data_IF_081565458687
#
_entry.id   IF_081565458687
#
_cell.length_a   1.000
_cell.length_b   1.000
_cell.length_c   1.000
_cell.angle_alpha   90.00
_cell.angle_beta   90.00
_cell.angle_gamma   90.00
#
_symmetry.space_group_name_H-M   'P 1'
#
loop_
_entity.id
_entity.type
_entity.pdbx_description
1 polymer ?
#
# COMPACT_ATOMS: atom_id res chain seq x y z
N UNK A 1 -20.17 5.65 1.28
CA UNK A 1 -19.08 5.07 1.42
C UNK A 1 -18.12 6.81 1.42
N UNK A 2 -17.14 6.54 2.25
CA UNK A 2 -16.24 7.48 2.81
C UNK A 2 -14.57 7.06 1.88
N UNK A 3 -14.14 8.79 1.34
CA UNK A 3 -13.26 8.09 0.25
C UNK A 3 -11.73 8.66 1.12
N UNK A 4 -10.72 7.63 0.67
CA UNK A 4 -8.97 7.51 1.51
C UNK A 4 -8.64 7.58 0.57
N UNK A 5 -7.47 8.44 1.19
CA UNK A 5 -6.05 8.58 0.51
C UNK A 5 -5.22 7.45 0.98
N UNK A 6 -4.34 6.90 -0.32
CA UNK A 6 -2.99 6.47 0.11
C UNK A 6 -1.85 7.57 0.90
N UNK A 7 -1.67 7.04 2.16
CA UNK A 7 -0.20 8.02 2.71
C UNK A 7 1.03 7.08 2.35
N UNK A 8 0.93 5.53 2.48
CA UNK A 8 1.85 4.60 2.48
C UNK A 8 1.64 3.39 3.16
N UNK A 9 3.09 2.56 3.06
CA UNK A 9 3.35 1.94 3.60
C UNK A 9 4.13 2.39 4.68
N UNK A 10 3.85 1.82 6.12
CA UNK A 10 5.07 1.35 7.19
C UNK A 10 5.08 0.57 7.56
N UNK A 11 6.05 -0.28 8.40
CA UNK A 11 6.34 -1.26 9.41
C UNK A 11 6.35 -0.57 10.84
N UNK A 12 5.93 -1.41 11.84
CA UNK A 12 5.23 -1.15 13.04
C UNK A 12 6.62 -1.57 13.89
N UNK A 13 7.31 -0.85 14.42
CA UNK A 13 8.51 -1.65 15.43
C UNK A 13 8.14 -1.81 16.90
N UNK A 14 8.56 -2.82 17.71
CA UNK A 14 9.06 -4.25 17.01
C UNK A 14 8.83 -5.43 16.50
N UNK A 15 7.34 -5.27 16.21
CA UNK A 15 6.73 -6.41 15.62
C UNK A 15 7.07 -6.72 14.50
N UNK A 16 7.49 -5.84 13.33
CA UNK A 16 7.70 -6.41 12.51
C UNK A 16 6.96 -6.51 11.31
N UNK A 17 5.46 -5.77 11.78
CA UNK A 17 4.07 -6.07 10.89
C UNK A 17 4.45 -4.61 10.06
N UNK A 18 4.01 -5.13 8.96
CA UNK A 18 3.78 -4.00 7.80
C UNK A 18 1.74 -3.46 7.86
N UNK A 19 1.57 -1.93 7.59
CA UNK A 19 0.70 -1.75 7.81
C UNK A 19 0.67 -0.76 6.49
N UNK A 20 -0.39 -0.51 5.70
CA UNK A 20 -0.93 0.34 5.12
C UNK A 20 -1.82 1.83 5.83
N UNK A 21 -0.76 3.05 6.12
CA UNK A 21 -2.19 3.70 6.53
C UNK A 21 -2.64 4.72 5.13
N UNK A 22 -3.99 4.67 5.84
CA UNK A 22 -4.88 5.45 4.51
C UNK A 22 -5.53 6.73 5.76
N UNK A 23 -6.10 7.75 4.91
CA UNK A 23 -6.49 8.91 5.43
C UNK A 23 -7.86 9.47 4.96
N UNK A 24 -8.55 10.46 5.62
CA UNK A 24 -9.84 10.85 5.41
C UNK A 24 -8.90 12.55 4.33
N UNK A 25 -9.73 12.59 3.06
CA UNK A 25 -8.76 13.49 2.66
C UNK A 25 -9.31 14.66 2.94
N UNK A 26 -10.82 15.19 3.22
CA UNK A 26 -11.45 16.09 4.11
C UNK A 26 -12.21 15.67 5.44
N UNK A 27 -12.43 16.88 6.33
CA UNK A 27 -13.19 16.68 7.65
C UNK A 27 -12.16 16.17 8.67
N UNK A 28 -12.54 15.61 9.71
CA UNK A 28 -11.47 15.22 10.68
C UNK A 28 -9.81 14.15 10.07
N UNK A 29 -9.63 14.18 8.95
CA UNK A 29 -8.44 13.57 8.89
C UNK A 29 -7.97 12.36 9.33
N UNK A 30 -9.16 11.08 9.78
CA UNK A 30 -8.80 10.11 10.39
C UNK A 30 -8.12 9.23 9.49
N UNK A 31 -7.14 8.91 10.44
CA UNK A 31 -6.09 7.51 10.02
C UNK A 31 -6.46 6.24 10.17
N UNK A 32 -6.56 5.72 9.17
CA UNK A 32 -6.66 4.29 9.58
C UNK A 32 -5.91 3.40 8.98
N UNK A 33 -5.61 2.52 10.40
CA UNK A 33 -3.88 1.64 9.60
C UNK A 33 -4.68 0.43 9.00
N UNK A 34 -4.35 -0.34 7.85
CA UNK A 34 -4.95 -1.80 7.54
C UNK A 34 -3.33 -2.52 7.68
N UNK A 35 -3.69 -3.54 8.69
CA UNK A 35 -2.22 -4.62 8.55
C UNK A 35 -2.46 -5.36 7.47
N UNK A 36 -1.20 -5.84 6.47
CA UNK A 36 -1.00 -6.18 5.81
C UNK A 36 0.42 -7.04 5.76
N UNK A 37 0.17 -8.57 4.47
CA UNK A 37 1.29 -8.99 4.86
C UNK A 37 2.71 -8.51 4.17
N UNK A 38 3.84 -9.34 4.34
CA UNK A 38 5.52 -8.23 3.83
C UNK A 38 5.22 -8.62 2.44
N UNK A 39 4.59 -9.50 1.75
CA UNK A 39 4.45 -9.50 0.09
C UNK A 39 3.44 -8.31 -0.32
N UNK A 40 2.90 -8.14 0.12
CA UNK A 40 1.76 -7.01 -0.39
C UNK A 40 2.44 -5.94 0.13
N UNK A 41 3.29 -5.54 1.41
CA UNK A 41 3.74 -4.55 1.86
C UNK A 41 4.97 -4.27 0.44
N UNK A 42 5.68 -4.89 0.29
CA UNK A 42 6.97 -5.41 -0.30
C UNK A 42 6.23 -4.62 -1.95
N UNK A 43 4.97 -5.15 -2.55
CA UNK A 43 4.59 -5.04 -4.09
C UNK A 43 4.39 -3.43 -3.62
N UNK A 44 3.24 -3.07 -2.65
CA UNK A 44 2.98 -1.60 -3.05
C UNK A 44 4.47 -0.74 -2.58
N UNK A 45 5.22 -1.17 -1.88
CA UNK A 45 6.24 0.06 -1.45
C UNK A 45 7.15 -0.60 -3.39
N UNK A 46 7.72 -1.29 -4.22
CA UNK A 46 8.24 -1.25 -4.64
C UNK A 46 6.97 -0.29 -5.76
N UNK A 47 5.89 -0.68 -6.13
CA UNK A 47 4.83 0.53 -7.09
C UNK A 47 5.40 1.94 -6.46
N UNK A 48 5.34 2.14 -5.28
CA UNK A 48 5.07 3.82 -4.92
C UNK A 48 6.78 4.33 -5.01
N UNK A 49 7.71 3.42 -4.97
CA UNK A 49 9.22 4.11 -5.34
C UNK A 49 9.46 4.08 -6.90
N UNK A 50 8.46 3.81 -7.49
CA UNK A 50 8.43 3.89 -9.18
C UNK A 50 9.62 2.89 -9.82
N UNK A 51 9.72 1.84 -8.80
CA UNK A 51 10.59 0.57 -9.86
C UNK A 51 9.33 0.42 -11.08
N UNK A 52 10.57 -0.23 -12.10
CA UNK A 52 10.18 -0.77 -13.06
C UNK A 52 11.00 -2.16 -13.15
N UNK A 53 10.41 -3.04 -12.60
CA UNK A 53 10.86 -4.37 -12.68
C UNK A 53 10.83 -4.75 -13.88
N UNK A 54 11.93 -5.79 -14.18
CA UNK A 54 12.51 -6.21 -15.77
C UNK A 54 11.39 -7.21 -16.27
N UNK A 55 10.26 -7.79 -15.39
CA UNK A 55 9.20 -8.63 -15.75
C UNK A 55 7.83 -8.32 -15.00
N UNK A 56 6.55 -8.05 -15.79
CA UNK A 56 5.75 -7.59 -15.21
C UNK A 56 5.21 -8.41 -13.64
N UNK A 57 5.32 -7.50 -12.60
CA UNK A 57 4.65 -8.51 -10.98
C UNK A 57 3.55 -8.90 -11.10
N UNK A 58 2.40 -9.46 -9.79
CA UNK A 58 1.25 -9.84 -10.03
C UNK A 58 0.17 -9.09 -10.38
N UNK A 59 0.56 -7.61 -9.92
CA UNK A 59 -0.81 -6.95 -10.21
C UNK A 59 -0.30 -6.01 -11.48
N UNK A 60 0.56 -6.09 -11.93
CA UNK A 60 0.74 -5.40 -13.17
C UNK A 60 0.36 -6.41 -14.14
N UNK A 61 0.93 -7.74 -14.12
CA UNK A 61 0.31 -9.08 -14.73
C UNK A 61 -1.52 -9.09 -15.21
N UNK A 62 -2.35 -8.61 -13.48
CA UNK A 62 -3.63 -8.48 -13.29
C UNK A 62 -4.27 -7.40 -14.43
N UNK A 63 -3.26 -6.16 -14.58
CA UNK A 63 -4.05 -4.99 -15.11
C UNK A 63 -3.77 -4.73 -16.63
N UNK A 64 -3.08 -5.45 -17.09
CA UNK A 64 -2.98 -6.58 -18.63
C UNK A 64 -4.22 -7.26 -18.69
N UNK A 65 -4.16 -8.22 -18.07
CA UNK A 65 -5.44 -9.19 -18.28
C UNK A 65 -6.87 -8.53 -17.83
N UNK A 66 -7.31 -7.61 -17.13
CA UNK A 66 -8.59 -6.85 -17.05
C UNK A 66 -8.99 -5.77 -17.50
#
# INVERSE_FOLDING_TARGET
>A
MVPLELIGVRVEVPANTPMVLLREPEGRRRLLPILIGTAEATAIHTSLEGLEPPRPLTHDLMAILL
#
